data_IF_873838586511
#
_entry.id   IF_873838586511
#
_cell.length_a   1.000
_cell.length_b   1.000
_cell.length_c   1.000
_cell.angle_alpha   90.00
_cell.angle_beta   90.00
_cell.angle_gamma   90.00
#
_symmetry.space_group_name_H-M   'P 1'
#
loop_
_entity.id
_entity.type
_entity.pdbx_description
1 polymer ?
#
# COMPACT_ATOMS: atom_id res chain seq x y z
N UNK A 1 44.75 -32.35 -7.71
CA UNK A 1 43.36 -32.05 -7.82
C UNK A 1 42.54 -30.87 -7.09
N UNK A 2 42.15 -29.89 -7.50
CA UNK A 2 42.48 -28.90 -6.40
C UNK A 2 41.34 -27.61 -6.65
N UNK A 3 40.57 -27.35 -7.67
CA UNK A 3 39.87 -26.81 -8.59
C UNK A 3 38.42 -26.66 -8.61
N UNK A 4 38.08 -27.26 -7.60
CA UNK A 4 36.28 -27.35 -7.54
C UNK A 4 35.48 -27.05 -6.51
N UNK A 5 36.76 -26.26 -6.08
CA UNK A 5 36.21 -25.46 -4.70
C UNK A 5 35.52 -24.16 -4.92
N UNK A 6 35.80 -23.47 -5.89
CA UNK A 6 35.19 -21.92 -5.75
C UNK A 6 33.97 -21.83 -6.51
N UNK A 7 33.47 -22.68 -7.19
CA UNK A 7 31.89 -22.61 -8.00
C UNK A 7 30.18 -22.35 -6.77
N UNK A 8 30.60 -23.29 -5.52
CA UNK A 8 29.61 -23.48 -4.79
C UNK A 8 29.39 -22.14 -3.81
N UNK A 9 30.49 -21.53 -3.90
CA UNK A 9 30.46 -20.22 -2.86
C UNK A 9 29.50 -18.63 -3.03
N UNK A 10 29.17 -19.01 -4.90
CA UNK A 10 29.23 -17.49 -5.16
C UNK A 10 27.19 -17.75 -5.62
N UNK A 11 26.75 -18.70 -5.29
CA UNK A 11 25.14 -18.60 -5.32
C UNK A 11 24.36 -18.02 -4.39
N UNK A 12 24.93 -18.35 -3.19
CA UNK A 12 23.81 -17.81 -1.72
C UNK A 12 23.44 -16.54 -1.61
N UNK A 13 24.35 -15.57 -2.52
CA UNK A 13 24.52 -14.24 -1.90
C UNK A 13 22.97 -13.47 -2.67
N UNK A 14 22.58 -14.12 -3.40
CA UNK A 14 21.01 -13.20 -4.55
C UNK A 14 19.88 -13.59 -3.66
N UNK A 15 19.84 -14.02 -2.41
CA UNK A 15 18.11 -14.29 -2.25
C UNK A 15 17.62 -13.20 -0.94
N UNK A 16 18.59 -12.03 -1.05
CA UNK A 16 18.20 -11.06 0.34
C UNK A 16 17.24 -10.15 -0.57
N UNK A 17 17.35 -9.79 -1.88
CA UNK A 17 16.12 -8.41 -2.55
C UNK A 17 15.29 -8.97 -2.72
N UNK A 18 14.38 -9.44 -1.46
CA UNK A 18 12.51 -9.14 -1.42
C UNK A 18 12.29 -7.53 -1.13
N UNK A 19 12.45 -6.81 -2.29
CA UNK A 19 11.76 -5.61 -2.13
C UNK A 19 10.30 -6.33 -1.80
N UNK A 20 9.60 -5.96 -0.89
CA UNK A 20 8.58 -5.46 -0.20
C UNK A 20 7.66 -4.77 -1.61
N UNK A 21 6.80 -5.63 -2.11
CA UNK A 21 5.81 -5.47 -2.98
C UNK A 21 4.64 -5.50 -2.28
N UNK A 22 4.59 -3.81 -1.85
CA UNK A 22 3.66 -3.97 -0.91
C UNK A 22 2.56 -3.50 -2.19
N UNK A 23 1.38 -4.60 -1.98
CA UNK A 23 0.43 -4.36 -2.90
C UNK A 23 -0.44 -2.83 -2.43
N UNK A 24 -0.40 -1.85 -2.77
CA UNK A 24 -1.59 -0.74 -3.25
C UNK A 24 -2.67 -1.51 -3.48
N UNK A 25 -3.54 -1.24 -2.31
CA UNK A 25 -4.59 -1.60 -2.10
C UNK A 25 -5.91 -0.26 -2.15
N UNK A 26 -7.34 -0.92 -1.85
CA UNK A 26 -7.97 0.35 -1.87
C UNK A 26 -9.19 -0.17 -1.08
N UNK A 27 -9.60 0.82 -0.27
CA UNK A 27 -10.95 1.01 0.57
C UNK A 27 -11.89 1.20 0.12
N UNK A 28 -12.95 -0.13 -0.15
CA UNK A 28 -14.34 0.51 -0.66
C UNK A 28 -15.23 1.45 0.71
N UNK A 29 -15.97 2.36 0.52
CA UNK A 29 -16.47 3.47 0.98
C UNK A 29 -18.18 2.86 1.39
N UNK A 30 -18.11 2.42 2.28
CA UNK A 30 -19.84 1.95 2.76
C UNK A 30 -21.01 3.05 2.22
N UNK A 31 -20.65 4.81 1.94
CA UNK A 31 -21.57 5.53 0.94
C UNK A 31 -21.28 5.69 -0.20
N UNK A 32 -20.37 4.69 -0.89
CA UNK A 32 -19.74 4.45 -2.04
C UNK A 32 -18.24 5.25 -2.30
N UNK A 33 -18.06 4.76 -3.05
CA UNK A 33 -16.21 5.44 -3.86
C UNK A 33 -15.15 4.52 -3.31
N UNK A 34 -13.83 4.99 -3.05
CA UNK A 34 -12.70 4.19 -3.01
C UNK A 34 -11.85 5.51 -2.53
N UNK A 35 -10.97 4.53 -1.57
CA UNK A 35 -9.97 5.25 -0.62
C UNK A 35 -8.73 4.44 -1.27
N UNK A 36 -8.09 4.33 -1.99
CA UNK A 36 -6.47 3.73 -1.87
C UNK A 36 -5.64 4.16 -0.52
N UNK A 37 -4.96 3.01 -0.59
CA UNK A 37 -3.88 2.97 0.27
C UNK A 37 -2.73 2.15 -0.09
N UNK A 38 -1.95 2.55 0.25
CA UNK A 38 -0.01 1.83 0.01
C UNK A 38 0.63 1.06 1.41
N UNK A 39 0.56 0.08 0.79
CA UNK A 39 1.15 -1.17 1.72
C UNK A 39 -0.05 -1.71 2.95
N UNK A 40 0.59 -2.21 4.08
CA UNK A 40 -0.41 -3.09 4.55
C UNK A 40 -2.05 -2.51 5.13
N UNK A 41 -2.49 -3.50 5.00
CA UNK A 41 -3.77 -2.54 5.83
C UNK A 41 -4.01 -2.68 7.10
N UNK A 42 -3.76 -1.46 7.87
CA UNK A 42 -3.85 -1.29 9.15
C UNK A 42 -5.12 -0.56 9.52
N UNK A 43 -5.87 -0.78 10.89
CA UNK A 43 -6.63 -0.19 12.04
C UNK A 43 -6.74 1.32 11.52
N UNK A 44 -5.40 1.86 12.00
CA UNK A 44 -4.87 3.25 11.73
C UNK A 44 -5.26 4.36 10.61
N UNK A 45 -5.19 3.11 9.18
CA UNK A 45 -5.13 3.74 7.94
C UNK A 45 -6.85 3.70 7.41
N UNK A 46 -6.94 2.76 8.50
CA UNK A 46 -9.09 2.52 8.21
C UNK A 46 -9.26 3.72 8.80
N UNK A 47 -8.72 4.06 9.98
CA UNK A 47 -9.66 5.50 11.01
C UNK A 47 -8.91 6.34 10.13
N UNK A 48 -8.46 7.21 9.60
CA UNK A 48 -7.71 7.96 8.79
C UNK A 48 -8.77 8.36 7.72
N UNK A 49 -8.64 7.15 6.61
CA UNK A 49 -9.27 7.03 6.05
C UNK A 49 -11.34 7.60 6.37
N UNK A 50 -11.64 7.06 7.45
CA UNK A 50 -13.02 7.78 7.93
C UNK A 50 -12.63 8.86 8.57
N UNK A 51 -11.70 9.28 9.17
CA UNK A 51 -11.86 10.56 9.49
C UNK A 51 -11.65 12.24 8.85
N UNK A 52 -10.75 11.48 7.99
CA UNK A 52 -9.81 12.32 6.87
C UNK A 52 -10.98 12.58 5.19
N UNK A 53 -11.50 11.11 4.98
CA UNK A 53 -12.03 10.99 3.83
C UNK A 53 -13.08 10.63 3.49
N UNK A 54 -13.69 11.09 4.66
CA UNK A 54 -15.00 10.69 5.32
C UNK A 54 -15.73 8.78 4.89
N UNK A 55 -14.61 8.20 4.84
CA UNK A 55 -14.48 6.88 3.94
C UNK A 55 -15.25 5.86 5.37
N UNK A 56 -15.76 5.30 5.51
CA UNK A 56 -16.17 4.44 6.27
C UNK A 56 -16.22 2.81 5.47
N UNK A 57 -14.45 2.01 6.14
CA UNK A 57 -14.20 1.04 5.41
C UNK A 57 -15.51 -0.01 5.31
N UNK A 58 -15.79 -0.37 4.11
CA UNK A 58 -16.72 -1.40 3.76
C UNK A 58 -15.98 -2.69 3.25
N UNK A 59 -14.83 -2.73 2.80
CA UNK A 59 -14.02 -4.09 2.35
C UNK A 59 -12.35 -3.46 2.10
N UNK A 60 -11.99 -4.29 1.24
CA UNK A 60 -10.66 -3.84 0.35
C UNK A 60 -10.67 -4.51 -1.26
N UNK A 61 -10.08 -3.61 -1.92
CA UNK A 61 -10.19 -4.48 -3.36
C UNK A 61 -8.54 -4.10 -3.95
N UNK A 62 -7.91 -4.79 -5.01
CA UNK A 62 -6.88 -3.89 -5.72
C UNK A 62 -7.46 -3.21 -6.80
N UNK A 63 -8.25 -2.97 -6.91
CA UNK A 63 -8.90 -1.75 -7.99
C UNK A 63 -9.32 -0.68 -7.61
N UNK A 64 -8.62 0.57 -7.28
CA UNK A 64 -9.50 1.69 -7.61
C UNK A 64 -10.21 2.28 -8.49
N UNK A 65 -11.28 2.39 -9.01
CA UNK A 65 -12.11 3.56 -9.72
C UNK A 65 -12.46 4.92 -9.11
N UNK A 66 -11.34 6.00 -9.28
CA UNK A 66 -11.25 7.44 -8.87
C UNK A 66 -11.57 7.80 -7.30
N UNK A 67 -10.29 7.24 -6.70
CA UNK A 67 -10.22 7.38 -4.84
C UNK A 67 -10.03 8.76 -4.70
N UNK A 68 -10.99 9.31 -3.75
CA UNK A 68 -11.38 9.87 -2.89
C UNK A 68 -9.76 10.78 -2.12
N UNK A 69 -8.99 10.03 -2.14
CA UNK A 69 -7.54 10.14 -1.50
C UNK A 69 -6.48 8.96 -1.36
N UNK A 70 -5.74 9.11 -1.27
CA UNK A 70 -4.61 8.13 -0.51
C UNK A 70 -4.27 7.94 0.69
N UNK A 71 -4.37 7.02 2.13
CA UNK A 71 -3.85 6.84 3.10
C UNK A 71 -2.65 5.92 3.12
N UNK A 72 -1.73 6.37 3.43
CA UNK A 72 -0.45 5.69 3.85
C UNK A 72 0.48 5.73 4.98
N UNK A 73 1.38 4.86 5.49
CA UNK A 73 2.14 4.98 6.80
C UNK A 73 1.99 6.34 6.82
N UNK A 74 3.25 7.11 5.70
CA UNK A 74 3.49 8.13 5.40
C UNK A 74 2.15 9.19 5.18
N UNK A 75 0.99 9.78 5.89
CA UNK A 75 0.01 10.60 5.45
C UNK A 75 -0.01 11.28 4.88
N UNK A 76 0.10 11.62 3.12
CA UNK A 76 0.33 12.72 2.74
C UNK A 76 -1.67 12.79 1.74
N UNK A 77 -1.51 14.35 2.85
CA UNK A 77 -3.25 14.38 1.91
C UNK A 77 -3.04 14.86 0.73
N UNK A 78 -4.40 14.51 0.11
CA UNK A 78 -4.25 14.75 -1.76
C UNK A 78 -4.93 16.15 -1.68
N UNK A 79 -3.56 17.16 -2.41
CA UNK A 79 -4.21 18.83 -2.22
C UNK A 79 -5.07 18.74 -2.98
N UNK A 80 -5.67 18.26 -4.46
CA UNK A 80 -7.00 18.64 -4.82
C UNK A 80 -8.17 18.32 -4.27
N UNK A 81 -8.33 18.00 -3.34
CA UNK A 81 -9.89 18.21 -2.66
C UNK A 81 -9.73 19.00 -1.17
N UNK A 82 -8.75 19.69 -1.12
CA UNK A 82 -9.26 20.96 -0.11
C UNK A 82 -9.45 22.25 -0.87
N UNK A 83 -10.16 22.54 -2.07
CA UNK A 83 -10.41 23.41 -2.47
C UNK A 83 -11.87 23.73 -3.12
N UNK A 84 -12.57 23.23 -1.85
CA UNK A 84 -14.51 23.08 -2.02
C UNK A 84 -14.97 23.68 -0.14
N UNK A 85 -14.13 24.28 0.35
CA UNK A 85 -15.18 24.88 1.56
C UNK A 85 -14.88 26.32 1.15
#
# INVERSE_FOLDING_TARGET
MKKFAFVLGLGLLSLFFINDAKADGCYLCSGGGYVAYTGDDTFDKRKKAKEQLSCQVSGTTSSCSNPKGTVSSHFKPNPKLAINK
#
